data_IF_483155455007
#
_entry.id   IF_483155455007
#
_cell.length_a   1.000
_cell.length_b   1.000
_cell.length_c   1.000
_cell.angle_alpha   90.00
_cell.angle_beta   90.00
_cell.angle_gamma   90.00
#
_symmetry.space_group_name_H-M   'P 1'
#
loop_
_entity.id
_entity.type
_entity.pdbx_description
1 polymer ?
#
# COMPACT_ATOMS: atom_id res chain seq x y z
N UNK A 1 2.68 -3.63 5.95
CA UNK A 1 3.85 -3.44 5.83
C UNK A 1 4.20 -3.56 4.15
N UNK A 2 5.00 -2.33 3.92
CA UNK A 2 5.74 -2.75 2.57
C UNK A 2 6.88 -3.29 2.63
N UNK A 3 6.96 -4.77 1.68
CA UNK A 3 8.38 -6.15 1.58
C UNK A 3 8.72 -5.58 0.76
N UNK A 4 10.39 -5.09 0.41
CA UNK A 4 11.38 -4.40 0.24
C UNK A 4 12.42 -5.08 0.30
N UNK A 5 13.05 -5.72 -0.01
CA UNK A 5 14.48 -6.32 0.42
C UNK A 5 15.71 -4.99 0.13
N UNK A 6 16.71 -5.73 0.84
CA UNK A 6 18.13 -4.91 0.37
C UNK A 6 18.10 -3.23 0.29
N UNK A 7 16.94 -3.19 1.27
CA UNK A 7 16.46 -1.27 1.38
C UNK A 7 17.30 -0.58 2.12
N UNK A 8 18.13 0.63 1.75
CA UNK A 8 18.70 1.25 2.85
C UNK A 8 18.60 1.21 4.39
N UNK A 9 17.38 1.06 4.97
CA UNK A 9 16.67 1.44 6.03
C UNK A 9 17.48 0.51 6.56
N UNK A 10 17.27 -0.74 6.01
CA UNK A 10 17.59 -2.03 6.82
C UNK A 10 19.15 -2.09 7.19
N UNK A 11 19.87 -1.62 6.01
CA UNK A 11 21.15 -1.65 6.15
C UNK A 11 21.65 -0.89 7.03
N UNK A 12 20.87 0.18 6.90
CA UNK A 12 21.31 1.30 8.71
C UNK A 12 20.90 1.12 9.90
N UNK A 13 19.61 0.00 9.86
CA UNK A 13 18.96 -0.73 11.19
C UNK A 13 20.40 -1.65 11.16
N UNK A 14 21.52 -2.13 10.73
CA UNK A 14 22.49 -3.06 10.57
C UNK A 14 21.86 -4.75 10.35
N UNK A 15 20.69 -4.57 9.68
CA UNK A 15 20.22 -5.93 9.59
C UNK A 15 21.12 -6.38 7.52
N UNK A 16 21.40 -7.34 7.71
CA UNK A 16 22.21 -7.98 6.30
C UNK A 16 20.96 -8.43 5.64
N UNK A 17 21.14 -8.33 4.18
CA UNK A 17 20.30 -8.84 3.53
C UNK A 17 20.96 -8.47 2.28
N UNK A 18 20.85 -9.87 0.88
CA UNK A 18 21.30 -9.92 -0.14
C UNK A 18 20.33 -10.27 -1.38
N UNK A 19 20.62 -9.57 -2.57
CA UNK A 19 19.54 -10.08 -3.72
C UNK A 19 19.10 -11.55 -3.91
N UNK A 20 20.31 -12.11 -3.43
CA UNK A 20 20.75 -13.60 -3.78
C UNK A 20 19.58 -14.48 -2.86
N UNK A 21 19.67 -13.77 -1.50
CA UNK A 21 18.76 -14.26 -0.40
C UNK A 21 17.73 -13.75 -0.64
N UNK A 22 16.98 -12.58 -1.20
CA UNK A 22 15.75 -11.99 -1.81
C UNK A 22 15.30 -13.18 -3.04
N UNK A 23 16.05 -13.45 -3.81
CA UNK A 23 15.47 -14.02 -5.07
C UNK A 23 15.20 -15.68 -4.99
N UNK A 24 16.00 -16.34 -3.73
CA UNK A 24 16.15 -17.86 -3.70
C UNK A 24 14.30 -17.68 -2.74
N UNK A 25 14.23 -16.83 -1.80
CA UNK A 25 12.67 -16.79 -1.22
C UNK A 25 11.67 -16.45 -2.18
N UNK A 26 11.79 -15.24 -3.11
CA UNK A 26 10.72 -15.10 -3.83
C UNK A 26 10.54 -16.68 -5.11
N UNK A 27 11.43 -17.14 -5.12
CA UNK A 27 11.54 -18.55 -5.71
C UNK A 27 10.68 -20.18 -4.87
N UNK A 28 11.22 -19.92 -3.80
CA UNK A 28 10.69 -20.84 -2.66
C UNK A 28 9.28 -20.60 -2.52
N UNK A 29 9.23 -19.04 -2.21
CA UNK A 29 7.01 -18.65 -2.10
C UNK A 29 6.34 -18.75 -3.19
N UNK A 30 6.93 -17.92 -4.37
CA UNK A 30 6.10 -17.86 -5.52
C UNK A 30 6.91 -18.82 -6.72
N UNK A 31 7.03 -19.23 -7.46
CA UNK A 31 7.89 -20.31 -7.99
C UNK A 31 7.99 -19.81 -9.67
N UNK A 32 6.32 -20.62 -10.12
CA UNK A 32 6.95 -20.55 -11.51
C UNK A 32 5.30 -19.56 -12.04
N UNK A 33 4.40 -19.25 -10.57
CA UNK A 33 3.50 -18.63 -11.04
C UNK A 33 4.24 -17.23 -11.29
N UNK A 34 4.92 -16.31 -11.13
CA UNK A 34 5.33 -15.02 -11.69
C UNK A 34 6.64 -15.78 -12.60
N UNK A 35 6.96 -15.14 -13.88
CA UNK A 35 8.37 -15.41 -14.91
C UNK A 35 9.31 -14.74 -13.57
N UNK A 36 10.81 -15.23 -13.58
CA UNK A 36 11.68 -15.09 -13.43
C UNK A 36 12.64 -13.28 -13.07
N UNK A 37 12.03 -13.14 -14.94
CA UNK A 37 12.17 -11.62 -15.19
C UNK A 37 11.61 -11.07 -14.35
N UNK A 38 10.51 -11.09 -13.86
CA UNK A 38 9.64 -10.08 -13.56
C UNK A 38 9.58 -10.25 -11.58
N UNK A 39 10.26 -11.32 -11.12
CA UNK A 39 10.79 -10.70 -9.52
C UNK A 39 11.91 -10.25 -9.64
N UNK A 40 12.64 -10.68 -10.26
CA UNK A 40 14.26 -10.01 -10.78
C UNK A 40 14.47 -8.54 -10.62
N UNK A 41 13.09 -8.09 -11.61
CA UNK A 41 12.82 -6.66 -11.88
C UNK A 41 12.44 -6.13 -10.71
N UNK A 42 11.36 -6.67 -9.85
CA UNK A 42 10.35 -6.15 -8.23
C UNK A 42 11.47 -6.24 -7.84
N UNK A 43 12.49 -7.08 -7.18
CA UNK A 43 13.74 -7.04 -6.39
C UNK A 43 14.85 -5.22 -6.55
N UNK A 44 15.19 -5.07 -7.98
CA UNK A 44 15.88 -4.40 -8.59
C UNK A 44 14.78 -2.89 -8.18
N UNK A 45 13.72 -2.88 -8.85
CA UNK A 45 13.02 -1.70 -9.07
C UNK A 45 12.18 -0.85 -7.15
N UNK A 46 12.10 -2.46 -6.47
CA UNK A 46 11.65 -1.45 -5.47
C UNK A 46 12.17 -1.06 -4.12
N UNK A 47 13.81 -1.07 -4.61
CA UNK A 47 14.94 -0.40 -3.70
C UNK A 47 14.72 0.90 -4.36
N UNK A 48 15.09 1.01 -5.88
CA UNK A 48 15.53 2.21 -6.04
C UNK A 48 14.28 2.93 -6.23
N UNK A 49 12.77 2.22 -6.26
CA UNK A 49 11.90 2.88 -6.14
C UNK A 49 11.52 4.14 -4.33
N UNK A 50 11.74 3.14 -3.19
CA UNK A 50 11.90 3.59 -1.93
C UNK A 50 12.89 4.80 -2.12
N UNK A 51 13.98 4.67 -2.50
CA UNK A 51 15.02 5.68 -1.99
C UNK A 51 14.54 6.72 -3.20
N UNK A 52 13.87 6.41 -4.38
CA UNK A 52 13.38 7.63 -5.26
C UNK A 52 12.39 8.16 -4.38
N UNK A 53 11.22 7.89 -3.96
CA UNK A 53 9.98 8.46 -3.22
C UNK A 53 10.68 9.09 -1.73
N UNK A 54 11.42 8.11 -1.03
CA UNK A 54 12.41 9.18 0.27
C UNK A 54 12.86 10.40 0.07
N UNK A 55 13.72 10.43 -1.29
CA UNK A 55 14.27 11.99 -1.62
C UNK A 55 13.67 12.71 -2.34
N UNK A 56 12.02 12.53 -3.86
CA UNK A 56 11.32 13.06 -4.53
C UNK A 56 10.18 13.05 -3.89
N UNK A 57 9.99 13.00 -2.14
CA UNK A 57 8.38 12.70 -2.09
C UNK A 57 8.14 13.16 -0.58
N UNK A 58 7.13 13.54 -0.40
CA UNK A 58 6.96 13.56 1.32
C UNK A 58 6.60 12.01 1.80
N UNK A 59 6.51 10.90 1.21
CA UNK A 59 6.61 9.40 1.62
C UNK A 59 8.09 9.56 2.04
N UNK A 60 7.92 9.38 3.58
CA UNK A 60 9.36 8.82 4.34
C UNK A 60 8.94 7.92 5.24
N UNK A 61 9.40 6.31 5.11
CA UNK A 61 9.22 5.22 5.85
C UNK A 61 10.27 4.73 6.98
N UNK A 62 10.27 3.91 7.63
CA UNK A 62 10.74 3.43 8.61
C UNK A 62 11.06 2.12 8.63
N UNK A 63 11.94 0.46 8.85
CA UNK A 63 11.97 -0.42 8.68
C UNK A 63 11.11 -1.22 10.29
N UNK A 64 10.48 -2.23 10.06
CA UNK A 64 10.13 -2.81 10.89
C UNK A 64 11.01 -3.41 11.42
N UNK A 65 11.81 -3.64 12.15
CA UNK A 65 12.52 -4.53 13.17
C UNK A 65 11.98 -6.02 13.96
N UNK A 66 12.33 -7.05 13.15
CA UNK A 66 12.08 -8.34 13.96
C UNK A 66 10.24 -8.86 13.66
N UNK A 67 9.60 -7.75 12.25
CA UNK A 67 8.44 -7.92 11.64
C UNK A 67 9.50 -9.31 9.89
N UNK A 68 9.15 -10.40 10.83
CA UNK A 68 9.78 -11.39 9.95
C UNK A 68 9.44 -11.60 8.58
N UNK A 69 9.69 -12.38 7.35
CA UNK A 69 9.23 -12.69 6.34
C UNK A 69 8.19 -13.25 6.75
N UNK A 70 7.19 -14.15 5.84
CA UNK A 70 5.94 -14.91 6.18
C UNK A 70 6.41 -16.10 6.61
N UNK A 71 7.54 -16.66 5.64
CA UNK A 71 8.17 -17.85 5.90
C UNK A 71 9.48 -18.09 5.56
N UNK A 72 9.64 -17.51 7.31
CA UNK A 72 11.57 -17.03 7.38
C UNK A 72 12.26 -18.30 7.89
N UNK A 73 11.46 -19.62 7.32
CA UNK A 73 12.01 -20.74 7.59
C UNK A 73 12.95 -22.00 5.98
N UNK A 74 12.05 -20.62 4.80
CA UNK A 74 12.52 -21.09 3.79
C UNK A 74 13.55 -20.69 2.82
N UNK A 75 14.55 -20.87 2.33
CA UNK A 75 15.64 -20.83 1.53
C UNK A 75 15.01 -19.05 1.09
N UNK A 76 16.31 -18.56 2.17
CA UNK A 76 16.81 -17.13 1.42
C UNK A 76 15.28 -16.42 2.32
N UNK A 77 14.93 -17.06 3.59
CA UNK A 77 13.73 -16.08 4.51
C UNK A 77 14.37 -15.40 5.14
N UNK A 78 14.25 -14.09 5.91
CA UNK A 78 14.68 -13.35 6.65
C UNK A 78 13.85 -13.37 8.07
N UNK A 79 14.53 -13.65 9.01
CA UNK A 79 13.73 -13.59 10.31
C UNK A 79 13.34 -12.32 11.00
N UNK A 80 14.63 -11.26 10.56
CA UNK A 80 14.58 -9.94 10.93
C UNK A 80 13.64 -8.99 9.86
N UNK A 81 12.90 -9.76 8.99
CA UNK A 81 12.31 -9.20 7.84
C UNK A 81 12.78 -7.89 7.16
N UNK A 82 12.17 -7.94 6.14
CA UNK A 82 12.19 -6.69 5.37
C UNK A 82 11.20 -5.52 5.05
N UNK A 83 10.20 -5.70 5.78
CA UNK A 83 8.99 -4.70 5.67
C UNK A 83 9.41 -3.35 5.98
N UNK A 84 8.72 -2.73 5.50
CA UNK A 84 9.09 -1.03 5.74
C UNK A 84 7.59 -1.03 6.51
N UNK A 85 7.09 0.83 6.97
CA UNK A 85 6.17 1.07 7.36
C UNK A 85 6.32 2.94 7.13
N UNK A 86 5.04 3.23 6.35
CA UNK A 86 5.23 5.19 6.39
C UNK A 86 5.45 5.18 8.06
N UNK A 87 6.21 6.11 7.97
CA UNK A 87 6.35 7.28 9.53
C UNK A 87 4.99 7.93 9.70
N UNK A 88 4.35 7.76 10.80
CA UNK A 88 3.69 9.02 11.49
C UNK A 88 3.76 10.18 10.76
N UNK A 89 2.68 10.27 10.32
CA UNK A 89 2.24 12.11 9.75
C UNK A 89 1.21 12.93 10.05
N UNK A 90 1.39 14.06 10.79
CA UNK A 90 0.57 14.92 11.36
C UNK A 90 -0.34 15.54 9.87
N UNK A 91 -1.36 15.03 10.06
CA UNK A 91 -2.29 15.05 8.98
C UNK A 91 -2.89 16.90 8.70
N UNK A 92 -2.30 17.23 9.63
CA UNK A 92 -3.03 18.91 9.26
C UNK A 92 -1.88 19.38 8.07
N UNK A 93 -0.66 18.78 7.91
CA UNK A 93 -0.32 19.38 6.90
C UNK A 93 -1.11 19.51 5.52
N UNK A 94 -1.94 18.70 4.92
CA UNK A 94 -3.04 18.43 4.03
C UNK A 94 -3.81 19.14 4.27
N UNK A 95 -4.52 20.30 5.30
CA UNK A 95 -5.04 21.41 5.35
C UNK A 95 -7.07 20.62 5.33
N UNK A 96 -7.54 21.33 4.11
CA UNK A 96 -8.64 20.64 3.83
C UNK A 96 -8.47 19.37 3.39
N UNK A 97 -7.91 18.88 2.89
CA UNK A 97 -8.41 17.26 1.99
C UNK A 97 -8.01 15.79 3.53
N UNK A 98 -7.74 16.96 4.61
CA UNK A 98 -7.77 15.89 5.96
C UNK A 98 -8.92 15.26 5.53
N UNK A 99 -10.50 15.96 5.68
CA UNK A 99 -11.40 15.49 5.54
C UNK A 99 -11.64 14.25 4.43
N UNK A 100 -11.25 14.19 3.66
CA UNK A 100 -11.29 13.63 2.20
C UNK A 100 -10.14 12.51 2.71
N UNK A 101 -9.56 11.74 3.49
CA UNK A 101 -9.00 10.75 4.11
C UNK A 101 -10.02 9.83 4.62
N UNK A 102 -10.30 8.30 3.99
CA UNK A 102 -10.99 7.66 4.90
C UNK A 102 -10.97 7.17 6.09
N UNK A 103 -11.49 6.55 6.77
CA UNK A 103 -11.54 6.87 8.30
C UNK A 103 -10.98 4.76 8.37
N UNK A 104 -10.28 4.64 9.37
CA UNK A 104 -8.99 3.09 8.91
C UNK A 104 -10.01 2.15 9.52
N UNK A 105 -10.18 1.37 8.60
CA UNK A 105 -11.16 -0.16 8.57
C UNK A 105 -11.31 -0.19 10.78
N UNK A 106 -10.35 -0.42 10.90
CA UNK A 106 -10.10 -0.95 12.48
C UNK A 106 -9.93 0.42 13.47
N UNK A 107 -11.14 0.75 14.07
CA UNK A 107 -11.44 1.98 14.79
C UNK A 107 -9.48 2.19 16.13
N UNK A 108 -9.56 3.11 15.86
CA UNK A 108 -8.38 2.97 16.81
C UNK A 108 -9.18 3.89 18.13
N UNK A 109 -9.13 3.67 19.59
CA UNK A 109 -9.78 4.68 20.49
C UNK A 109 -9.04 5.81 20.86
N UNK A 110 -9.73 6.90 20.95
CA UNK A 110 -8.81 8.04 21.19
C UNK A 110 -7.72 9.09 20.64
N UNK A 111 -7.24 8.18 19.09
CA UNK A 111 -6.82 9.13 18.66
C UNK A 111 -5.12 8.33 19.00
N UNK A 112 -5.01 7.49 19.51
CA UNK A 112 -4.09 6.42 19.50
C UNK A 112 -3.32 6.41 18.04
N UNK A 113 -1.48 6.64 18.22
CA UNK A 113 -0.99 6.33 16.98
C UNK A 113 -0.08 5.76 17.56
N UNK A 114 0.36 4.42 16.82
CA UNK A 114 1.70 3.92 17.49
C UNK A 114 2.31 3.10 15.75
N UNK A 115 3.36 2.61 15.58
CA UNK A 115 4.06 2.08 15.09
C UNK A 115 4.02 0.66 14.78
N UNK A 116 4.08 -0.48 14.03
CA UNK A 116 4.44 -1.74 13.74
C UNK A 116 5.05 -2.59 14.74
N UNK A 117 6.65 -1.69 14.62
CA UNK A 117 7.30 -2.39 15.98
C UNK A 117 7.02 -1.64 17.28
N UNK A 118 6.26 -0.54 17.09
CA UNK A 118 5.50 -0.08 18.71
C UNK A 118 4.74 -1.09 19.64
N UNK A 119 3.50 -1.42 18.54
CA UNK A 119 2.69 -2.19 18.77
C UNK A 119 2.86 -3.58 19.23
N UNK A 120 3.69 -4.21 18.71
CA UNK A 120 4.85 -5.74 19.66
C UNK A 120 5.05 -5.25 20.77
N UNK A 121 5.93 -4.38 21.13
CA UNK A 121 6.41 -3.62 22.48
C UNK A 121 5.41 -3.48 22.94
N UNK A 122 3.77 -2.98 22.85
CA UNK A 122 2.85 -2.48 23.91
C UNK A 122 2.56 -4.15 24.30
N UNK A 123 1.99 -5.33 23.31
CA UNK A 123 1.67 -6.38 24.16
C UNK A 123 2.89 -7.21 25.09
N UNK A 124 3.99 -6.23 25.67
CA UNK A 124 4.86 -6.63 26.38
C UNK A 124 4.86 -6.00 27.21
N UNK A 125 3.91 -4.54 27.58
CA UNK A 125 3.94 -3.67 28.45
C UNK A 125 4.10 -3.81 30.10
N UNK A 126 3.33 -5.19 30.17
CA UNK A 126 3.42 -5.56 31.79
C UNK A 126 4.47 -6.41 32.18
N UNK A 127 5.61 -6.26 30.95
CA UNK A 127 6.62 -7.59 31.07
C UNK A 127 8.08 -6.66 31.13
N UNK A 128 8.36 -5.77 30.38
CA UNK A 128 9.25 -5.49 29.81
C UNK A 128 9.50 -3.98 30.14
N UNK A 129 10.86 -3.77 30.52
CA UNK A 129 11.32 -2.52 30.35
C UNK A 129 10.76 -1.24 29.53
N UNK A 130 11.29 -1.95 28.51
CA UNK A 130 10.98 -1.85 26.79
C UNK A 130 9.62 -1.30 26.41
N UNK A 131 8.62 -2.21 27.15
CA UNK A 131 7.40 -2.05 26.35
C UNK A 131 7.05 -0.98 27.51
N UNK A 132 7.20 -0.66 29.02
CA UNK A 132 6.96 0.64 29.53
C UNK A 132 7.14 1.89 29.08
N UNK A 133 8.40 1.57 28.87
CA UNK A 133 9.26 3.09 27.97
C UNK A 133 8.44 3.39 26.17
N UNK A 134 7.82 2.31 25.50
CA UNK A 134 7.42 2.44 24.38
C UNK A 134 5.88 2.93 25.10
N UNK A 135 5.25 2.31 25.66
CA UNK A 135 3.92 3.28 26.56
C UNK A 135 4.01 4.36 26.87
N UNK A 136 5.16 4.66 27.32
CA UNK A 136 5.26 5.84 28.21
C UNK A 136 5.23 7.34 26.98
N UNK A 137 5.80 6.40 26.23
CA UNK A 137 6.33 7.63 24.53
C UNK A 137 4.88 7.55 23.99
N UNK A 138 4.31 6.54 23.71
CA UNK A 138 2.85 6.99 22.79
C UNK A 138 1.96 7.27 23.62
N UNK A 139 2.09 7.09 24.82
CA UNK A 139 1.34 8.36 25.68
C UNK A 139 1.63 10.14 25.70
N UNK A 140 2.92 10.49 25.99
CA UNK A 140 3.73 11.50 25.42
C UNK A 140 3.03 12.19 24.19
N UNK A 141 3.03 11.39 23.37
CA UNK A 141 2.84 11.53 21.79
C UNK A 141 1.57 12.22 21.66
N UNK A 142 0.75 10.87 22.45
CA UNK A 142 -1.33 11.75 22.54
C UNK A 142 -1.34 12.93 22.95
N UNK A 143 -1.21 13.10 24.70
CA UNK A 143 -1.36 14.27 25.50
C UNK A 143 -0.45 15.16 24.15
N UNK A 144 0.82 15.44 23.53
CA UNK A 144 1.86 16.72 22.90
C UNK A 144 0.61 16.54 21.61
N UNK A 145 -0.13 15.37 21.11
CA UNK A 145 -0.91 15.71 19.89
C UNK A 145 -2.03 16.51 20.28
N UNK A 146 -2.53 16.05 21.40
CA UNK A 146 -4.09 16.77 22.29
C UNK A 146 -3.78 18.63 21.89
N UNK A 147 -2.68 18.74 23.10
CA UNK A 147 -2.28 19.87 23.24
C UNK A 147 -1.87 21.01 22.05
N UNK A 148 -1.17 20.36 21.19
CA UNK A 148 -1.20 21.18 19.92
C UNK A 148 -2.36 21.11 18.79
N UNK A 149 -3.23 20.07 18.92
CA UNK A 149 -4.11 20.36 18.05
C UNK A 149 -3.66 19.27 16.93
N UNK A 150 -2.33 18.60 16.71
CA UNK A 150 -1.93 17.46 15.94
C UNK A 150 -3.06 16.64 15.74
N UNK A 151 -3.11 16.04 14.23
CA UNK A 151 -4.02 15.38 13.84
C UNK A 151 -3.23 13.43 13.19
N UNK A 152 -2.31 12.87 14.10
CA UNK A 152 -1.64 12.29 13.81
C UNK A 152 -2.16 11.05 12.99
N UNK A 153 -1.65 10.86 11.78
CA UNK A 153 -2.06 9.37 11.22
C UNK A 153 -0.81 8.47 11.17
N UNK A 154 -1.13 7.32 10.73
CA UNK A 154 -0.32 6.22 11.13
C UNK A 154 -0.63 4.97 9.86
N UNK A 155 0.05 3.92 9.43
CA UNK A 155 -0.35 3.04 8.63
C UNK A 155 -0.38 3.45 7.14
N UNK A 156 -2.19 2.65 7.03
CA UNK A 156 -2.69 3.54 5.05
C UNK A 156 -2.66 4.67 5.51
N UNK A 157 -3.25 5.29 6.52
CA UNK A 157 -3.67 6.43 6.11
C UNK A 157 -2.41 7.88 6.13
N UNK A 158 -0.99 7.23 6.76
CA UNK A 158 0.15 8.07 6.83
C UNK A 158 0.30 7.94 5.41
N UNK A 159 0.51 6.69 4.54
CA UNK A 159 1.08 6.46 3.08
C UNK A 159 0.22 6.90 2.13
N UNK A 160 -1.38 7.28 2.34
CA UNK A 160 -1.89 8.09 1.49
C UNK A 160 -2.00 9.45 1.85
N UNK A 161 -1.95 10.06 3.17
CA UNK A 161 -1.67 11.44 3.13
C UNK A 161 -0.02 12.15 3.02
N UNK A 162 0.42 11.44 2.82
CA UNK A 162 1.80 11.87 2.39
C UNK A 162 2.05 12.00 1.23
N UNK A 163 1.67 10.77 0.38
CA UNK A 163 1.37 10.84 -0.78
C UNK A 163 0.81 12.01 -1.74
N UNK A 164 -0.56 12.37 -0.88
CA UNK A 164 -1.67 13.47 -1.49
C UNK A 164 -0.49 14.81 -0.91
N UNK A 165 0.13 14.71 -0.15
CA UNK A 165 0.92 16.17 0.07
C UNK A 165 1.85 16.94 -0.56
N UNK A 166 2.49 15.35 -1.60
CA UNK A 166 3.63 15.15 -2.79
C UNK A 166 2.45 15.43 -3.64
N UNK A 167 1.45 15.24 -4.13
CA UNK A 167 0.76 15.95 -5.00
C UNK A 167 0.55 17.03 -5.34
N UNK A 168 -0.20 17.58 -4.12
CA UNK A 168 -0.57 18.92 -3.92
C UNK A 168 0.84 19.75 -4.41
N UNK A 169 2.14 19.67 -3.12
CA UNK A 169 2.96 20.11 -3.55
C UNK A 169 3.62 20.35 -5.19
N UNK A 170 3.08 19.53 -6.22
CA UNK A 170 3.66 19.88 -7.25
C UNK A 170 2.40 20.32 -8.08
N UNK A 171 1.03 20.59 -7.99
CA UNK A 171 0.19 21.02 -8.56
C UNK A 171 -0.90 19.95 -9.20
N UNK A 172 -0.69 18.59 -9.45
CA UNK A 172 -1.34 16.85 -9.44
C UNK A 172 -2.24 17.46 -8.84
N UNK A 173 -3.25 17.23 -10.11
CA UNK A 173 -5.12 17.30 -9.96
C UNK A 173 -5.23 15.65 -9.22
N UNK A 174 -6.10 15.77 -8.37
CA UNK A 174 -6.65 14.48 -7.96
C UNK A 174 -8.04 14.60 -8.20
N UNK A 175 -9.08 13.77 -8.83
CA UNK A 175 -10.49 13.75 -8.74
C UNK A 175 -10.47 12.72 -8.14
N UNK A 176 -12.03 12.87 -7.29
CA UNK A 176 -12.22 12.25 -6.47
C UNK A 176 -13.85 12.01 -6.93
N UNK A 177 -14.64 10.85 -6.82
CA UNK A 177 -15.71 10.52 -6.96
C UNK A 177 -15.92 10.06 -8.87
N UNK A 178 -15.19 9.86 -9.42
CA UNK A 178 -14.87 9.98 -10.88
C UNK A 178 -13.97 8.46 -10.77
N UNK A 179 -15.10 7.88 -11.11
CA UNK A 179 -14.86 6.11 -11.46
C UNK A 179 -14.84 6.07 -12.83
N UNK A 180 -13.87 5.36 -13.86
CA UNK A 180 -13.28 5.08 -14.93
C UNK A 180 -14.90 3.60 -15.48
N UNK A 181 -15.00 4.72 -16.38
CA UNK A 181 -16.11 3.75 -17.06
C UNK A 181 -15.35 2.85 -18.42
N UNK A 182 -14.69 3.35 -19.17
CA UNK A 182 -13.69 2.57 -19.97
C UNK A 182 -12.57 3.21 -20.45
N UNK A 183 -11.10 2.45 -21.50
CA UNK A 183 -10.55 3.00 -22.22
C UNK A 183 -10.90 3.33 -23.91
N UNK A 184 -10.35 4.76 -24.32
CA UNK A 184 -10.67 5.20 -25.82
C UNK A 184 -9.57 4.23 -26.29
N UNK A 185 -9.89 3.27 -27.02
CA UNK A 185 -8.89 3.31 -27.83
C UNK A 185 -9.06 2.95 -29.76
N UNK A 186 -7.96 3.87 -30.32
CA UNK A 186 -7.95 4.30 -31.82
C UNK A 186 -6.94 3.32 -32.10
N UNK A 187 -7.36 2.94 -33.59
CA UNK A 187 -6.28 2.06 -34.23
C UNK A 187 -5.54 0.74 -33.40
N UNK A 188 -5.91 0.02 -32.33
CA UNK A 188 -5.67 -0.67 -30.94
C UNK A 188 -4.42 0.09 -30.05
N UNK A 189 -4.48 1.22 -30.06
CA UNK A 189 -3.64 2.16 -29.15
C UNK A 189 -4.68 2.93 -27.89
N UNK A 190 -4.50 2.55 -26.64
CA UNK A 190 -4.74 3.26 -25.55
C UNK A 190 -5.01 5.41 -26.20
N UNK A 191 -5.78 6.12 -26.61
CA UNK A 191 -5.74 7.23 -26.97
C UNK A 191 -6.45 8.16 -25.46
N UNK A 192 -7.14 7.28 -24.76
CA UNK A 192 -7.76 8.37 -23.91
C UNK A 192 -8.54 7.31 -22.88
N UNK A 193 -9.34 7.84 -21.99
CA UNK A 193 -10.27 7.18 -20.93
C UNK A 193 -11.73 7.85 -20.45
N UNK A 194 -12.50 7.29 -20.61
CA UNK A 194 -14.16 7.84 -20.07
C UNK A 194 -14.00 7.45 -19.03
N UNK A 195 -14.42 8.75 -18.52
CA UNK A 195 -14.57 8.89 -16.39
C UNK A 195 -15.97 9.52 -16.61
N UNK A 196 -16.77 8.98 -15.53
CA UNK A 196 -17.76 10.22 -15.03
C UNK A 196 -17.81 10.84 -14.03
N UNK A 197 -17.71 11.88 -14.51
CA UNK A 197 -17.54 13.40 -13.34
C UNK A 197 -18.92 14.02 -13.10
N UNK A 198 -19.33 14.51 -12.09
CA UNK A 198 -20.63 14.75 -11.66
C UNK A 198 -22.13 14.34 -12.00
N UNK A 199 -22.01 12.94 -13.05
CA UNK A 199 -22.93 12.10 -13.00
C UNK A 199 -23.26 11.84 -14.98
N UNK A 200 -21.93 12.50 -15.49
CA UNK A 200 -21.85 13.07 -16.50
C UNK A 200 -20.68 12.39 -17.65
N UNK A 201 -20.65 11.54 -18.51
CA UNK A 201 -19.42 11.32 -19.03
C UNK A 201 -18.79 12.19 -19.53
N UNK A 202 -17.18 11.95 -19.27
CA UNK A 202 -16.00 12.96 -19.74
C UNK A 202 -15.04 12.19 -20.36
N UNK A 203 -14.92 12.65 -21.74
CA UNK A 203 -13.50 11.80 -22.06
C UNK A 203 -12.61 12.50 -22.30
N UNK A 204 -11.23 11.75 -21.64
CA UNK A 204 -10.24 12.16 -21.39
C UNK A 204 -9.05 11.85 -22.39
N UNK A 205 -8.36 13.07 -23.53
CA UNK A 205 -7.21 12.44 -24.09
C UNK A 205 -6.04 12.55 -23.70
N UNK A 206 -5.33 11.44 -23.65
CA UNK A 206 -3.72 11.13 -22.96
C UNK A 206 -2.78 11.50 -24.13
N UNK A 207 -1.62 11.96 -24.00
CA UNK A 207 -0.53 12.18 -25.04
C UNK A 207 0.17 11.14 -25.00
N UNK A 208 0.43 10.07 -23.84
CA UNK A 208 1.69 9.33 -23.60
C UNK A 208 0.92 8.13 -23.26
N UNK A 209 0.11 7.73 -22.47
CA UNK A 209 -0.59 6.46 -22.07
C UNK A 209 -1.30 6.40 -20.50
N UNK A 210 -1.77 5.76 -20.34
CA UNK A 210 -2.64 5.58 -18.99
C UNK A 210 -2.17 4.51 -18.16
N UNK A 211 -1.78 4.86 -16.94
CA UNK A 211 -1.60 3.91 -15.53
C UNK A 211 -2.91 3.29 -15.13
N UNK A 212 -3.40 2.28 -15.30
CA UNK A 212 -4.38 1.83 -14.63
C UNK A 212 -3.99 0.91 -13.32
N UNK A 213 -4.53 1.47 -11.83
CA UNK A 213 -4.01 1.34 -10.31
C UNK A 213 -4.52 1.56 -9.61
N UNK A 214 -5.88 0.72 -10.14
CA UNK A 214 -7.16 1.22 -9.93
C UNK A 214 -7.71 0.03 -8.88
N UNK A 215 -6.84 -0.92 -8.41
CA UNK A 215 -6.63 -2.24 -7.78
C UNK A 215 -7.64 -3.05 -8.03
N UNK A 216 -8.20 -3.94 -6.99
CA UNK A 216 -8.79 -5.40 -7.09
C UNK A 216 -9.84 -5.25 -7.26
N UNK A 217 -10.94 -6.40 -7.51
CA UNK A 217 -12.24 -6.61 -7.65
C UNK A 217 -12.86 -7.82 -6.54
N UNK A 218 -12.31 -6.93 -5.47
CA UNK A 218 -12.85 -7.56 -3.49
C UNK A 218 -13.94 -7.42 -3.43
N UNK A 219 -14.95 -6.07 -3.78
CA UNK A 219 -15.90 -5.98 -3.66
C UNK A 219 -16.84 -5.84 -4.98
N UNK A 220 -16.33 -6.60 -5.78
CA UNK A 220 -17.26 -7.22 -7.46
C UNK A 220 -17.42 -8.62 -6.82
N UNK A 221 -18.94 -9.10 -6.58
CA UNK A 221 -19.56 -10.13 -6.25
C UNK A 221 -19.27 -10.91 -7.62
N UNK A 222 -19.71 -10.66 -8.44
CA UNK A 222 -19.55 -11.50 -9.95
C UNK A 222 -18.55 -12.01 -10.57
N UNK A 223 -17.00 -10.65 -10.36
CA UNK A 223 -16.05 -11.01 -10.79
C UNK A 223 -15.09 -12.59 -9.59
N UNK A 224 -15.80 -12.34 -8.25
CA UNK A 224 -14.89 -13.12 -7.00
C UNK A 224 -16.08 -14.28 -7.29
N UNK A 225 -17.33 -14.64 -7.54
CA UNK A 225 -18.05 -15.76 -8.18
C UNK A 225 -17.17 -16.47 -9.26
N UNK A 226 -17.05 -15.35 -10.21
CA UNK A 226 -16.64 -15.65 -11.58
C UNK A 226 -14.87 -16.60 -11.48
N UNK A 227 -14.09 -16.08 -10.73
CA UNK A 227 -12.63 -16.73 -10.35
C UNK A 227 -12.07 -17.14 -9.12
N UNK A 228 -12.88 -16.88 -8.48
CA UNK A 228 -12.37 -17.27 -6.82
C UNK A 228 -13.11 -18.65 -6.16
N UNK A 229 -12.52 -19.36 -5.47
CA UNK A 229 -13.00 -20.92 -5.02
C UNK A 229 -14.05 -20.47 -4.17
N UNK A 230 -15.19 -21.10 -4.43
CA UNK A 230 -16.84 -20.97 -3.71
C UNK A 230 -16.71 -21.92 -2.11
N UNK A 231 -17.32 -21.76 -1.42
CA UNK A 231 -18.02 -20.40 -1.08
C UNK A 231 -17.44 -18.46 -1.05
N UNK A 232 -17.79 -17.90 -1.39
CA UNK A 232 -17.35 -16.59 -1.78
C UNK A 232 -18.39 -15.60 -1.36
N UNK A 233 -17.67 -13.89 -0.74
CA UNK A 233 -18.81 -13.02 -0.37
C UNK A 233 -17.70 -11.90 -0.62
N UNK A 234 -18.28 -10.65 -0.64
CA UNK A 234 -18.04 -9.87 -0.17
C UNK A 234 -17.86 -9.37 1.06
N UNK A 235 -18.38 -9.60 1.78
CA UNK A 235 -18.94 -9.43 3.19
C UNK A 235 -17.27 -9.58 4.11
N UNK A 236 -16.74 -10.60 3.84
CA UNK A 236 -15.50 -10.89 3.84
C UNK A 236 -14.18 -10.50 3.64
N UNK A 237 -14.16 -8.96 3.67
CA UNK A 237 -13.15 -8.58 2.66
C UNK A 237 -12.55 -6.89 3.16
N UNK A 238 -11.96 -6.60 3.93
CA UNK A 238 -11.11 -5.32 4.57
C UNK A 238 -10.57 -4.53 3.31
N UNK A 239 -11.14 -4.97 1.94
CA UNK A 239 -10.40 -4.27 1.28
C UNK A 239 -10.96 -2.46 1.26
N UNK A 240 -10.53 -1.73 0.15
CA UNK A 240 -11.52 -0.26 0.06
C UNK A 240 -13.04 -0.55 -0.91
N UNK A 241 -13.88 -0.11 -0.65
CA UNK A 241 -15.24 -0.41 -1.31
C UNK A 241 -14.68 0.39 -2.57
N UNK A 242 -13.90 0.67 -2.74
CA UNK A 242 -13.63 1.28 -4.29
C UNK A 242 -13.25 0.07 -5.38
N UNK A 243 -12.89 -1.35 -4.55
CA UNK A 243 -12.20 -2.22 -5.37
C UNK A 243 -13.04 -2.94 -6.26
N UNK A 244 -13.95 -2.38 -6.89
CA UNK A 244 -14.44 -3.35 -7.75
C UNK A 244 -14.25 -3.63 -9.30
N UNK A 245 -13.15 -3.73 -9.30
CA UNK A 245 -12.36 -4.37 -10.49
C UNK A 245 -12.72 -3.51 -11.88
N UNK A 246 -12.86 -2.24 -11.79
CA UNK A 246 -13.20 -1.44 -13.09
C UNK A 246 -12.04 -1.54 -14.52
N UNK A 247 -10.36 -1.33 -13.64
CA UNK A 247 -9.79 -0.97 -14.31
C UNK A 247 -9.13 -2.49 -14.28
N UNK A 248 -9.70 -3.21 -14.31
CA UNK A 248 -9.15 -4.56 -14.75
C UNK A 248 -10.07 -4.98 -15.90
N UNK A 249 -11.43 -4.73 -15.77
CA UNK A 249 -12.47 -4.84 -16.94
C UNK A 249 -12.51 -3.76 -17.88
N UNK A 250 -11.82 -2.88 -18.15
CA UNK A 250 -11.14 -1.51 -19.00
C UNK A 250 -10.57 -2.40 -19.37
N UNK A 251 -9.39 -3.04 -19.02
CA UNK A 251 -7.96 -3.69 -19.82
C UNK A 251 -8.65 -4.90 -20.48
N UNK A 252 -9.09 -5.17 -19.80
CA UNK A 252 -9.90 -6.95 -20.62
C UNK A 252 -10.97 -6.12 -21.62
N UNK A 253 -11.42 -5.73 -21.87
CA UNK A 253 -12.43 -5.03 -23.69
C UNK A 253 -11.35 -4.36 -24.09
N UNK A 254 -10.18 -3.62 -23.61
CA UNK A 254 -8.91 -3.05 -25.05
C UNK A 254 -8.08 -3.99 -24.99
N UNK A 255 -8.21 -5.33 -24.76
CA UNK A 255 -7.60 -6.81 -25.31
C UNK A 255 -6.52 -7.15 -24.57
N UNK A 256 -6.55 -6.50 -22.89
CA UNK A 256 -5.38 -6.55 -22.36
C UNK A 256 -5.53 -8.59 -21.58
N UNK A 257 -4.50 -8.90 -21.85
CA UNK A 257 -4.52 -10.78 -20.40
C UNK A 257 -5.25 -10.39 -18.77
N UNK A 258 -5.34 -11.22 -18.69
CA UNK A 258 -5.39 -11.18 -17.15
C UNK A 258 -5.03 -12.73 -16.50
N UNK A 259 -4.32 -13.04 -15.09
CA UNK A 259 -3.96 -13.96 -14.74
C UNK A 259 -3.87 -13.83 -13.50
N UNK A 260 -3.60 -14.82 -12.71
CA UNK A 260 -3.83 -15.01 -11.39
C UNK A 260 -5.37 -14.62 -10.37
N UNK A 261 -6.07 -14.40 -11.10
CA UNK A 261 -7.82 -14.15 -10.84
C UNK A 261 -8.34 -14.86 -9.54
N UNK A 262 -7.37 -15.77 -9.95
CA UNK A 262 -7.91 -17.14 -8.53
C UNK A 262 -7.77 -16.65 -7.14
N UNK A 263 -6.51 -16.00 -7.10
CA UNK A 263 -5.60 -15.65 -5.97
C UNK A 263 -6.16 -14.66 -5.45
N UNK A 264 -5.76 -14.24 -3.95
CA UNK A 264 -6.32 -13.14 -3.35
C UNK A 264 -5.35 -12.96 -1.58
N UNK A 265 -4.93 -11.83 -1.44
CA UNK A 265 -4.27 -11.90 0.22
C UNK A 265 -5.12 -12.86 1.22
N UNK A 266 -5.06 -13.70 0.88
CA UNK A 266 -6.05 -14.83 2.14
C UNK A 266 -5.57 -14.02 3.66
N UNK A 267 -6.16 -13.78 4.79
CA UNK A 267 -5.98 -13.58 6.22
C UNK A 267 -6.84 -14.11 6.63
#
# INVERSE_FOLDING_TARGET
GIWIPCNHLMQAAGVADSFEAARSYLQATVGERSAQASRDMFLRQSVRMIEWLDRKSDLHCSYIQGYSDYYPELPGGNALGRALEPELFDGKALGPDLALLRPPVIPIPAGLTFTAGEYKRLGLVMRTWQGKRTALRIGLRLVGAWLTGRKMLMMGQALIGRLRLSLKKRDIPLWLDTPLQDLLVDGGRVTGVRVEREGQPLDLVVRKGVILAAGCFAHNLEMRLKYQKHPISTDWTVASEGNTGDGILAGQRAGAAVDLMDEAWWG
#
